data_IF_622315280884
#
_entry.id   IF_622315280884
#
_cell.length_a   1.000
_cell.length_b   1.000
_cell.length_c   1.000
_cell.angle_alpha   90.00
_cell.angle_beta   90.00
_cell.angle_gamma   90.00
#
_symmetry.space_group_name_H-M   'P 1'
#
loop_
_entity.id
_entity.type
_entity.pdbx_description
1 polymer ?
#
# COMPACT_ATOMS: atom_id res chain seq x y z
N UNK A 1 19.65 27.26 -0.35
CA UNK A 1 19.87 26.91 0.53
C UNK A 1 19.19 27.17 1.28
N UNK A 2 18.36 26.26 2.10
CA UNK A 2 18.71 24.71 2.25
C UNK A 2 17.15 23.68 2.24
N UNK A 3 17.45 23.28 1.87
CA UNK A 3 16.33 21.97 1.64
C UNK A 3 16.76 21.07 2.91
N UNK A 4 15.30 20.53 3.75
CA UNK A 4 15.77 19.81 4.60
C UNK A 4 14.53 18.48 4.62
N UNK A 5 14.40 17.52 3.79
CA UNK A 5 13.89 16.71 3.49
C UNK A 5 12.95 16.45 5.43
N UNK A 6 11.69 15.74 5.35
CA UNK A 6 11.22 14.99 6.48
C UNK A 6 10.41 13.75 6.15
N UNK A 7 11.94 12.31 5.97
CA UNK A 7 11.48 11.16 5.75
C UNK A 7 11.19 10.33 6.57
N UNK A 8 10.33 9.26 6.17
CA UNK A 8 9.85 8.05 7.28
C UNK A 8 9.85 8.12 8.96
N UNK A 9 8.68 7.51 9.21
CA UNK A 9 8.82 6.93 10.37
C UNK A 9 7.40 5.65 10.08
N UNK A 10 8.17 4.35 9.17
CA UNK A 10 7.68 3.50 9.44
C UNK A 10 8.05 2.19 8.97
N UNK A 11 9.51 2.35 9.41
CA UNK A 11 10.04 1.08 9.40
C UNK A 11 11.38 0.86 10.67
N UNK A 12 11.29 -0.35 11.03
CA UNK A 12 12.55 -0.70 12.24
C UNK A 12 12.11 -2.28 12.71
N UNK A 13 12.17 -3.16 12.08
CA UNK A 13 12.50 -4.47 12.27
C UNK A 13 13.32 -4.98 11.50
N UNK A 14 14.57 -5.02 12.39
CA UNK A 14 15.56 -6.41 12.24
C UNK A 14 15.82 -6.81 10.93
N UNK A 15 17.21 -6.80 10.37
CA UNK A 15 17.93 -7.58 9.39
C UNK A 15 19.14 -7.79 10.25
N UNK A 16 18.97 -9.01 10.62
CA UNK A 16 20.53 -9.91 11.15
C UNK A 16 21.22 -10.38 9.84
N UNK A 17 22.59 -10.14 9.31
CA UNK A 17 22.85 -10.47 8.57
C UNK A 17 23.24 -12.11 8.45
N UNK A 18 22.82 -12.92 7.42
CA UNK A 18 24.14 -14.25 7.18
C UNK A 18 23.70 -14.29 5.83
N UNK A 19 25.13 -14.99 5.19
CA UNK A 19 25.46 -15.06 3.78
C UNK A 19 24.76 -15.48 2.64
N UNK A 20 24.63 -15.28 1.66
CA UNK A 20 24.27 -15.63 0.27
C UNK A 20 25.11 -16.79 -0.07
N UNK A 21 24.54 -18.17 -0.14
CA UNK A 21 25.28 -18.71 -0.86
C UNK A 21 24.45 -19.59 -2.25
N UNK A 22 25.08 -19.49 -3.05
CA UNK A 22 24.62 -20.30 -4.21
C UNK A 22 24.42 -21.42 -3.99
N UNK A 23 23.09 -22.33 -4.18
CA UNK A 23 22.94 -23.41 -4.70
C UNK A 23 21.38 -23.81 -5.60
N UNK A 24 21.87 -24.30 -7.11
CA UNK A 24 20.99 -25.31 -7.90
C UNK A 24 19.47 -25.52 -7.47
N UNK A 25 19.31 -25.28 -9.13
CA UNK A 25 17.09 -25.68 -9.46
C UNK A 25 16.75 -27.10 -8.84
N UNK A 26 15.68 -26.71 -8.49
CA UNK A 26 14.74 -28.32 -8.18
C UNK A 26 13.22 -27.31 -9.16
N UNK A 27 13.38 -27.84 -10.09
CA UNK A 27 11.75 -27.51 -10.89
C UNK A 27 10.60 -28.38 -9.57
N UNK A 28 9.44 -27.76 -9.17
CA UNK A 28 9.05 -28.21 -8.15
C UNK A 28 7.39 -27.39 -8.69
N UNK A 29 6.70 -28.50 -9.06
CA UNK A 29 5.11 -28.17 -9.87
C UNK A 29 4.15 -28.65 -9.23
N UNK A 30 4.46 -28.63 -7.75
CA UNK A 30 3.06 -28.68 -7.07
C UNK A 30 2.59 -27.22 -6.51
N UNK A 31 3.27 -26.23 -6.52
CA UNK A 31 2.52 -25.35 -6.12
C UNK A 31 1.28 -24.57 -6.65
N UNK A 32 1.12 -25.03 -8.18
CA UNK A 32 0.21 -24.36 -8.95
C UNK A 32 -1.64 -25.05 -8.44
N UNK A 33 -1.32 -26.86 -7.91
CA UNK A 33 -2.56 -27.37 -7.89
C UNK A 33 -2.92 -26.90 -6.50
N UNK A 34 -2.33 -26.15 -6.03
CA UNK A 34 -3.04 -25.81 -4.36
C UNK A 34 -3.91 -24.37 -5.07
N UNK A 35 -3.63 -23.79 -6.02
CA UNK A 35 -4.35 -22.57 -6.38
C UNK A 35 -5.75 -23.01 -6.86
N UNK A 36 -5.88 -23.70 -7.46
CA UNK A 36 -7.39 -24.01 -8.18
C UNK A 36 -8.31 -25.09 -6.68
N UNK A 37 -7.72 -25.19 -5.64
CA UNK A 37 -8.53 -25.83 -4.72
C UNK A 37 -9.14 -24.86 -3.59
N UNK A 38 -8.61 -23.62 -3.20
CA UNK A 38 -9.26 -22.94 -2.67
C UNK A 38 -10.33 -22.11 -3.58
N UNK A 39 -10.17 -21.47 -4.36
CA UNK A 39 -11.21 -20.55 -5.08
C UNK A 39 -12.70 -21.76 -5.19
N UNK A 40 -12.84 -23.07 -5.07
CA UNK A 40 -14.03 -23.86 -5.21
C UNK A 40 -14.70 -23.96 -3.64
N UNK A 41 -14.16 -23.54 -2.64
CA UNK A 41 -15.16 -23.60 -1.44
C UNK A 41 -15.82 -22.00 -1.00
N UNK A 42 -16.04 -21.32 -1.68
CA UNK A 42 -16.35 -20.30 -1.30
C UNK A 42 -18.12 -19.80 -1.98
N UNK A 43 -18.76 -20.75 -2.79
CA UNK A 43 -19.62 -20.40 -3.62
C UNK A 43 -20.65 -20.68 -3.07
N UNK A 44 -20.60 -21.50 -1.80
CA UNK A 44 -21.48 -22.49 -1.09
C UNK A 44 -22.72 -21.66 -0.37
N UNK A 45 -22.89 -20.74 0.05
CA UNK A 45 -24.02 -20.00 0.51
C UNK A 45 -24.87 -18.83 -0.12
N UNK A 46 -26.21 -19.35 -0.69
CA UNK A 46 -27.66 -18.65 -1.03
C UNK A 46 -28.16 -19.12 0.05
N UNK A 47 -28.53 -17.51 0.00
CA UNK A 47 -30.23 -17.84 1.24
C UNK A 47 -31.02 -16.66 0.74
N UNK A 48 -32.14 -17.65 -0.13
CA UNK A 48 -32.90 -16.51 -0.46
C UNK A 48 -34.35 -16.13 0.80
N UNK A 49 -35.01 -14.99 -0.12
CA UNK A 49 -36.46 -14.85 0.32
C UNK A 49 -37.18 -15.15 1.34
N UNK A 50 -37.37 -13.36 1.56
CA UNK A 50 -39.12 -13.10 2.13
C UNK A 50 -39.92 -14.07 2.79
N UNK A 51 -40.46 -13.61 3.87
CA UNK A 51 -41.62 -14.23 4.08
C UNK A 51 -42.22 -12.97 5.55
N UNK A 52 -43.54 -12.36 4.98
CA UNK A 52 -44.32 -11.53 5.65
C UNK A 52 -44.94 -12.05 7.09
N UNK A 53 -45.19 -10.71 7.96
CA UNK A 53 -46.42 -10.10 8.70
C UNK A 53 -46.42 -11.25 9.55
N UNK A 54 -46.75 -11.35 10.90
CA UNK A 54 -48.39 -11.29 11.97
C UNK A 54 -47.89 -10.83 13.13
N UNK A 55 -49.46 -9.85 13.27
CA UNK A 55 -49.14 -8.71 14.83
C UNK A 55 -49.62 -10.24 15.71
N UNK A 56 -49.61 -9.85 16.83
CA UNK A 56 -50.67 -10.72 18.38
C UNK A 56 -49.94 -9.49 19.70
N UNK A 57 -50.97 -8.51 19.87
CA UNK A 57 -51.35 -7.71 20.51
C UNK A 57 -51.27 -8.66 22.38
N UNK A 58 -51.01 -8.74 23.06
CA UNK A 58 -51.81 -9.20 24.40
C UNK A 58 -51.40 -8.42 25.71
N UNK A 59 -52.29 -7.61 25.73
CA UNK A 59 -52.62 -6.50 26.97
C UNK A 59 -52.77 -7.21 27.90
N UNK A 60 -52.14 -6.42 29.29
CA UNK A 60 -52.60 -7.03 30.92
C UNK A 60 -52.52 -5.64 31.80
N UNK A 61 -53.52 -4.67 32.04
CA UNK A 61 -54.10 -3.81 32.84
C UNK A 61 -53.96 -4.28 34.26
N UNK A 62 -53.63 -3.77 35.29
CA UNK A 62 -54.12 -3.23 36.35
C UNK A 62 -53.50 -3.24 37.65
N UNK A 63 -53.46 -1.49 38.14
CA UNK A 63 -53.29 -1.13 39.30
C UNK A 63 -53.64 0.45 39.73
N UNK A 64 -54.49 1.01 39.87
CA UNK A 64 -54.77 2.31 40.25
C UNK A 64 -54.63 2.76 41.91
N UNK A 65 -54.02 3.55 42.09
CA UNK A 65 -54.07 4.48 43.33
C UNK A 65 -53.92 5.47 43.41
N UNK A 66 -54.88 6.26 43.48
CA UNK A 66 -54.98 7.73 43.93
C UNK A 66 -54.25 8.67 44.84
N UNK A 67 -53.99 9.52 45.03
CA UNK A 67 -53.90 10.95 46.27
C UNK A 67 -52.71 11.67 45.91
N UNK A 68 -52.42 13.03 44.75
CA UNK A 68 -52.88 14.21 45.52
C UNK A 68 -52.03 14.79 45.80
N UNK A 69 -51.89 16.37 44.74
CA UNK A 69 -51.41 17.37 45.21
C UNK A 69 -49.88 17.62 46.01
N UNK A 70 -49.27 18.14 45.78
CA UNK A 70 -48.43 19.83 46.36
C UNK A 70 -47.78 20.43 44.50
N UNK A 71 -48.30 21.91 44.76
CA UNK A 71 -48.10 22.83 43.60
C UNK A 71 -46.20 23.14 44.08
N UNK A 72 -45.43 23.36 43.39
CA UNK A 72 -44.58 24.33 43.31
C UNK A 72 -43.77 24.15 42.24
N UNK A 73 -43.54 25.85 41.64
CA UNK A 73 -43.19 26.19 40.04
C UNK A 73 -41.64 26.16 40.72
N UNK A 74 -41.31 26.25 39.53
CA UNK A 74 -39.76 26.25 39.41
C UNK A 74 -39.21 26.05 37.84
N UNK A 75 -39.38 26.68 37.13
CA UNK A 75 -38.31 26.50 35.89
C UNK A 75 -37.93 25.21 35.42
N UNK A 76 -38.21 25.39 34.15
CA UNK A 76 -37.17 24.46 32.87
C UNK A 76 -36.48 23.39 32.97
N UNK A 77 -36.78 21.97 32.51
CA UNK A 77 -36.84 20.97 31.46
C UNK A 77 -35.08 21.17 31.38
N UNK A 78 -34.43 20.19 32.13
CA UNK A 78 -34.08 19.22 31.58
C UNK A 78 -33.97 18.57 30.46
N UNK A 79 -33.51 19.14 29.05
CA UNK A 79 -33.82 18.68 28.02
C UNK A 79 -32.92 17.41 27.61
N UNK A 80 -33.02 16.65 28.67
CA UNK A 80 -32.59 15.36 27.75
C UNK A 80 -32.01 15.08 26.54
N UNK A 81 -30.76 14.45 26.60
CA UNK A 81 -29.97 13.43 25.72
C UNK A 81 -30.50 13.14 24.89
N UNK A 82 -31.45 13.82 23.96
CA UNK A 82 -31.62 12.96 22.22
C UNK A 82 -29.90 12.94 22.07
N UNK A 83 -29.76 11.52 22.27
CA UNK A 83 -29.20 10.08 21.68
C UNK A 83 -30.00 9.99 20.63
N UNK A 84 -29.25 10.51 19.23
CA UNK A 84 -30.36 10.17 18.26
C UNK A 84 -28.93 10.33 16.84
N UNK A 85 -27.37 10.70 16.75
CA UNK A 85 -27.02 10.97 15.55
C UNK A 85 -25.86 9.59 15.96
N UNK A 86 -25.66 8.36 16.16
CA UNK A 86 -24.88 7.76 15.53
C UNK A 86 -24.91 7.73 14.01
N UNK A 87 -23.91 8.24 13.67
CA UNK A 87 -23.68 8.64 12.55
C UNK A 87 -22.14 7.93 12.84
N UNK A 88 -22.11 6.38 13.09
CA UNK A 88 -20.94 6.09 13.06
C UNK A 88 -20.21 6.37 11.95
N UNK A 89 -19.08 6.89 11.65
CA UNK A 89 -18.29 6.94 11.02
C UNK A 89 -17.64 5.98 11.27
N UNK A 90 -18.01 4.53 10.74
CA UNK A 90 -17.26 3.22 10.94
C UNK A 90 -15.78 3.29 10.35
N UNK A 91 -15.08 3.42 11.16
CA UNK A 91 -13.26 3.64 10.98
C UNK A 91 -13.67 2.26 10.42
N UNK A 92 -13.17 2.40 9.05
CA UNK A 92 -12.54 1.01 8.47
C UNK A 92 -12.36 0.22 9.03
N UNK A 93 -12.38 -1.36 9.73
CA UNK A 93 -12.47 -2.27 10.21
C UNK A 93 -11.10 -2.41 10.00
N UNK A 94 -9.95 -3.15 10.88
CA UNK A 94 -8.32 -3.46 10.45
C UNK A 94 -8.43 -5.21 9.37
N UNK A 95 -9.49 -5.74 9.70
CA UNK A 95 -9.38 -7.02 8.94
C UNK A 95 -9.90 -6.42 7.31
N UNK A 96 -10.68 -5.46 6.98
CA UNK A 96 -11.26 -4.50 5.88
C UNK A 96 -9.86 -4.33 5.35
N UNK A 97 -9.12 -3.39 5.51
CA UNK A 97 -7.34 -3.01 5.05
C UNK A 97 -6.54 -3.86 4.86
N UNK A 98 -6.92 -5.46 5.52
CA UNK A 98 -6.10 -6.37 5.30
C UNK A 98 -6.30 -7.07 3.84
N UNK A 99 -8.03 -7.26 3.93
CA UNK A 99 -8.59 -7.58 2.92
C UNK A 99 -8.29 -6.76 1.76
N UNK A 100 -8.37 -5.93 1.39
CA UNK A 100 -7.87 -4.70 0.35
C UNK A 100 -6.41 -5.11 -0.41
N UNK A 101 -6.03 -5.42 0.86
CA UNK A 101 -4.42 -5.08 0.58
C UNK A 101 -4.19 -6.57 0.03
N UNK A 102 -4.92 -7.81 0.33
CA UNK A 102 -4.30 -9.12 -0.06
C UNK A 102 -5.18 -9.40 -1.18
N UNK A 103 -6.54 -8.83 -1.65
CA UNK A 103 -6.88 -8.55 -3.02
C UNK A 103 -5.87 -7.87 -4.22
N UNK A 104 -5.29 -6.73 -3.71
CA UNK A 104 -4.32 -6.23 -4.49
C UNK A 104 -3.55 -7.08 -4.76
N UNK A 105 -2.63 -7.65 -3.84
CA UNK A 105 -1.59 -8.32 -4.07
C UNK A 105 -1.65 -9.67 -4.89
N UNK A 106 -2.90 -10.47 -4.84
CA UNK A 106 -3.42 -11.16 -6.07
C UNK A 106 -3.83 -11.17 -7.39
N UNK A 107 -4.59 -9.95 -7.15
CA UNK A 107 -4.85 -9.31 -8.34
C UNK A 107 -3.20 -9.09 -9.38
N UNK A 108 -1.96 -8.54 -8.55
CA UNK A 108 -0.81 -7.79 -9.21
C UNK A 108 -0.38 -9.21 -9.59
N UNK A 109 -0.43 -10.39 -8.62
CA UNK A 109 0.40 -11.82 -8.81
C UNK A 109 -0.62 -12.32 -10.11
N UNK A 110 -1.59 -12.53 -10.70
CA UNK A 110 -2.29 -12.65 -11.67
C UNK A 110 -1.67 -11.94 -12.63
N UNK A 111 -1.53 -10.38 -12.84
CA UNK A 111 -0.88 -9.55 -13.21
C UNK A 111 0.42 -10.22 -14.05
N UNK A 112 1.18 -10.42 -13.24
CA UNK A 112 2.61 -10.89 -12.76
C UNK A 112 2.67 -11.80 -13.83
N UNK A 113 1.66 -12.95 -13.37
CA UNK A 113 1.67 -14.76 -14.24
C UNK A 113 1.27 -14.57 -15.97
N UNK A 114 0.38 -13.34 -16.43
CA UNK A 114 0.36 -12.96 -17.77
C UNK A 114 1.45 -12.65 -18.55
N UNK A 115 1.96 -11.27 -18.11
CA UNK A 115 3.11 -10.74 -18.01
C UNK A 115 4.70 -11.66 -18.54
N UNK A 116 4.65 -13.01 -17.69
CA UNK A 116 5.51 -13.99 -17.67
C UNK A 116 5.01 -15.06 -18.97
N UNK A 117 4.31 -15.14 -19.13
CA UNK A 117 3.44 -16.08 -20.25
C UNK A 117 3.77 -15.34 -21.08
N UNK A 118 3.46 -14.24 -21.38
CA UNK A 118 3.40 -12.96 -22.62
C UNK A 118 4.84 -13.39 -23.38
N UNK A 119 5.94 -13.23 -22.20
CA UNK A 119 7.31 -13.01 -22.37
C UNK A 119 7.97 -14.74 -23.08
N UNK A 120 7.35 -15.47 -22.33
CA UNK A 120 7.37 -17.12 -23.29
C UNK A 120 6.62 -17.43 -23.84
N UNK A 121 6.30 -16.73 -24.61
CA UNK A 121 5.03 -16.80 -25.69
C UNK A 121 5.88 -16.17 -27.15
N UNK A 122 6.72 -15.03 -26.46
CA UNK A 122 7.27 -14.04 -27.46
C UNK A 122 8.79 -14.95 -27.20
N UNK A 123 9.49 -15.56 -26.70
CA UNK A 123 10.74 -16.38 -26.54
C UNK A 123 10.15 -17.52 -27.59
N UNK A 124 9.39 -18.36 -27.23
CA UNK A 124 8.87 -19.11 -28.22
C UNK A 124 8.82 -19.01 -29.64
N UNK A 125 8.35 -17.52 -30.03
CA UNK A 125 8.15 -17.24 -31.45
C UNK A 125 9.09 -16.98 -31.93
N UNK A 126 10.25 -16.48 -31.70
CA UNK A 126 11.64 -15.95 -31.49
C UNK A 126 12.45 -17.65 -31.90
N UNK A 127 12.50 -18.78 -31.26
CA UNK A 127 12.99 -19.60 -31.37
C UNK A 127 12.34 -20.54 -32.36
N UNK A 128 10.85 -20.81 -32.87
CA UNK A 128 10.62 -20.99 -34.06
C UNK A 128 10.62 -20.47 -35.23
N UNK A 129 11.18 -18.93 -35.42
CA UNK A 129 11.04 -18.05 -36.15
C UNK A 129 12.77 -18.76 -36.79
N UNK A 130 13.66 -18.83 -35.76
CA UNK A 130 15.14 -19.09 -35.87
C UNK A 130 15.07 -20.76 -36.29
N UNK A 131 14.52 -21.26 -35.95
CA UNK A 131 14.54 -22.77 -36.30
C UNK A 131 13.76 -22.51 -37.74
N UNK A 132 13.14 -22.00 -38.17
CA UNK A 132 12.62 -22.26 -39.84
C UNK A 132 13.33 -21.50 -40.61
N UNK A 133 14.19 -20.91 -40.30
CA UNK A 133 15.16 -20.09 -40.97
C UNK A 133 16.20 -21.04 -40.62
N UNK A 134 17.15 -21.96 -40.10
CA UNK A 134 17.76 -22.88 -39.89
C UNK A 134 17.26 -24.07 -41.24
N UNK A 135 16.48 -24.01 -40.78
CA UNK A 135 15.46 -25.12 -42.13
C UNK A 135 15.53 -25.04 -43.28
N UNK A 136 14.99 -23.59 -43.60
CA UNK A 136 15.91 -23.16 -45.02
C UNK A 136 17.33 -23.50 -45.74
N UNK A 137 17.86 -22.50 -44.40
CA UNK A 137 19.39 -22.80 -44.52
C UNK A 137 19.54 -23.84 -45.01
N UNK A 138 19.59 -24.98 -44.68
CA UNK A 138 19.94 -26.67 -44.40
C UNK A 138 19.38 -27.31 -45.61
N UNK A 139 18.13 -26.69 -45.83
CA UNK A 139 17.34 -27.05 -47.06
C UNK A 139 17.91 -26.66 -48.54
N UNK A 140 18.49 -25.63 -48.79
CA UNK A 140 19.54 -24.88 -49.76
C UNK A 140 21.02 -25.66 -49.52
N UNK A 141 21.70 -25.76 -48.56
CA UNK A 141 22.52 -26.46 -48.42
C UNK A 141 22.66 -27.86 -49.16
N UNK A 142 21.55 -28.88 -48.73
CA UNK A 142 21.15 -30.08 -49.26
C UNK A 142 20.81 -30.35 -50.90
N UNK A 143 20.18 -28.87 -51.29
CA UNK A 143 19.65 -29.10 -52.49
C UNK A 143 21.05 -28.87 -53.55
N UNK A 144 21.96 -27.86 -53.26
CA UNK A 144 23.08 -27.43 -53.29
C UNK A 144 24.43 -28.69 -53.54
N UNK A 145 24.51 -29.60 -52.27
CA UNK A 145 25.05 -31.06 -52.26
C UNK A 145 24.64 -31.48 -53.57
N UNK A 146 23.04 -31.93 -53.80
CA UNK A 146 22.37 -32.81 -54.62
C UNK A 146 22.98 -32.23 -56.18
N UNK A 147 22.85 -30.80 -56.37
CA UNK A 147 23.38 -30.25 -57.50
C UNK A 147 24.83 -30.66 -58.03
N UNK A 148 25.61 -30.56 -56.97
CA UNK A 148 27.15 -31.10 -57.24
C UNK A 148 27.35 -32.63 -56.83
N UNK A 149 26.39 -33.24 -56.95
CA UNK A 149 26.25 -34.60 -56.77
C UNK A 149 26.15 -35.12 -58.30
N UNK A 150 25.35 -34.73 -58.65
CA UNK A 150 24.71 -34.51 -60.43
C UNK A 150 26.43 -34.03 -61.48
N UNK A 151 27.02 -33.19 -61.07
CA UNK A 151 28.05 -32.92 -61.53
C UNK A 151 28.95 -33.63 -61.70
N UNK A 152 29.79 -33.94 -60.08
CA UNK A 152 30.37 -34.88 -60.55
C UNK A 152 30.49 -36.23 -60.89
N UNK A 153 29.17 -36.85 -60.73
CA UNK A 153 28.21 -38.02 -61.62
C UNK A 153 28.89 -37.55 -62.92
N UNK A 154 28.38 -36.93 -63.67
CA UNK A 154 28.39 -36.55 -64.90
C UNK A 154 29.92 -37.07 -65.46
N UNK A 155 31.32 -36.02 -64.33
CA UNK A 155 32.36 -36.00 -64.30
C UNK A 155 32.94 -37.29 -64.51
N UNK A 156 32.03 -38.21 -63.95
CA UNK A 156 33.03 -39.35 -63.40
C UNK A 156 33.93 -39.87 -62.04
N UNK A 157 33.72 -38.48 -61.31
CA UNK A 157 34.79 -38.66 -59.95
C UNK A 157 33.99 -39.73 -59.04
N UNK A 158 34.25 -40.65 -58.70
CA UNK A 158 33.44 -41.70 -58.32
C UNK A 158 33.82 -41.53 -56.91
N UNK A 159 35.13 -41.01 -56.07
CA UNK A 159 35.20 -40.73 -54.93
C UNK A 159 35.10 -39.19 -54.71
N UNK A 160 34.76 -37.83 -55.21
CA UNK A 160 33.38 -37.10 -55.05
C UNK A 160 32.65 -37.26 -54.35
N UNK A 161 31.71 -38.51 -55.13
CA UNK A 161 30.18 -38.08 -55.19
C UNK A 161 30.06 -39.39 -53.72
N UNK A 162 30.83 -39.74 -53.76
CA UNK A 162 30.86 -40.91 -52.22
C UNK A 162 31.08 -39.81 -51.05
N UNK A 163 31.46 -39.09 -50.85
CA UNK A 163 31.71 -37.65 -50.02
C UNK A 163 30.67 -36.94 -49.81
N UNK A 164 30.16 -36.43 -51.00
CA UNK A 164 29.13 -35.61 -51.33
C UNK A 164 27.81 -36.37 -50.87
N UNK A 165 27.70 -37.61 -51.35
CA UNK A 165 26.89 -38.30 -50.47
C UNK A 165 26.83 -38.34 -48.97
N UNK A 166 27.95 -39.05 -48.47
CA UNK A 166 28.23 -38.84 -46.96
C UNK A 166 27.67 -37.48 -46.03
N UNK A 167 28.05 -36.46 -47.28
CA UNK A 167 27.47 -35.08 -46.46
C UNK A 167 25.83 -34.94 -46.43
N UNK A 168 25.24 -35.14 -47.79
CA UNK A 168 23.89 -35.15 -47.50
C UNK A 168 23.50 -36.20 -46.92
N UNK A 169 23.93 -37.29 -46.56
CA UNK A 169 23.08 -38.11 -45.33
C UNK A 169 23.23 -37.24 -44.28
N UNK A 170 24.22 -36.66 -44.03
CA UNK A 170 23.87 -35.93 -42.65
C UNK A 170 23.59 -34.73 -42.87
N UNK A 171 23.54 -34.31 -43.77
CA UNK A 171 22.28 -32.98 -44.14
C UNK A 171 20.89 -33.08 -43.78
N UNK A 172 20.42 -34.37 -44.10
CA UNK A 172 19.72 -34.90 -44.46
C UNK A 172 18.88 -35.32 -42.59
N UNK A 173 19.78 -35.79 -41.90
CA UNK A 173 19.61 -36.23 -40.53
C UNK A 173 19.45 -35.07 -39.80
N UNK A 174 20.27 -33.72 -40.12
CA UNK A 174 20.45 -32.44 -39.31
C UNK A 174 19.17 -32.10 -39.48
N UNK A 175 18.41 -32.02 -41.08
CA UNK A 175 17.25 -31.42 -41.42
C UNK A 175 16.05 -32.06 -40.69
N UNK A 176 16.13 -33.30 -40.25
CA UNK A 176 15.18 -34.14 -39.53
C UNK A 176 15.03 -33.50 -38.67
N UNK A 177 16.37 -33.50 -37.66
CA UNK A 177 15.87 -33.08 -35.97
C UNK A 177 15.53 -31.95 -35.97
N UNK A 178 16.32 -30.70 -36.99
CA UNK A 178 15.12 -29.27 -36.66
C UNK A 178 13.96 -29.11 -37.04
N UNK A 179 13.28 -30.32 -38.08
CA UNK A 179 11.81 -30.10 -37.95
C UNK A 179 10.89 -30.93 -37.15
N UNK A 180 11.79 -31.81 -36.28
CA UNK A 180 11.18 -32.25 -34.94
C UNK A 180 11.42 -31.36 -33.98
N UNK A 181 12.51 -30.62 -34.01
CA UNK A 181 12.50 -29.30 -32.85
C UNK A 181 11.57 -28.23 -33.11
N UNK A 182 11.08 -28.12 -34.09
CA UNK A 182 10.04 -26.81 -34.64
C UNK A 182 8.58 -27.68 -34.45
N UNK A 183 8.60 -28.59 -34.44
CA UNK A 183 7.00 -29.52 -34.50
C UNK A 183 7.06 -29.15 -32.61
N UNK A 184 8.21 -29.48 -32.04
CA UNK A 184 8.25 -29.08 -30.50
C UNK A 184 7.99 -28.19 -30.25
N UNK A 185 8.37 -27.08 -30.76
CA UNK A 185 8.22 -25.22 -30.32
C UNK A 185 6.93 -25.05 -30.52
N UNK A 186 6.26 -25.68 -31.87
CA UNK A 186 4.78 -25.23 -31.63
C UNK A 186 4.14 -25.74 -31.49
N UNK A 187 4.08 -26.56 -30.87
CA UNK A 187 3.04 -27.76 -29.64
C UNK A 187 3.11 -26.44 -28.60
N UNK A 188 4.69 -26.73 -27.98
CA UNK A 188 4.63 -25.63 -26.66
C UNK A 188 3.97 -24.15 -27.02
N UNK A 189 4.48 -23.61 -28.19
CA UNK A 189 3.41 -22.26 -28.47
C UNK A 189 2.12 -22.51 -28.47
N UNK A 190 1.47 -23.48 -28.77
CA UNK A 190 0.15 -23.65 -28.70
C UNK A 190 -0.16 -23.51 -27.61
N UNK A 191 0.49 -24.46 -26.88
CA UNK A 191 0.10 -24.79 -25.54
C UNK A 191 -0.20 -23.54 -24.46
N UNK A 192 1.12 -22.60 -24.97
CA UNK A 192 1.25 -21.58 -23.65
C UNK A 192 0.59 -20.53 -24.31
N UNK A 193 0.06 -20.30 -25.78
CA UNK A 193 -1.44 -19.41 -26.10
C UNK A 193 -2.48 -19.50 -25.37
N UNK A 194 -3.14 -20.97 -25.34
CA UNK A 194 -4.34 -21.55 -24.56
C UNK A 194 -4.12 -21.65 -23.30
N UNK A 195 -3.06 -21.49 -22.67
CA UNK A 195 -3.19 -20.54 -21.24
C UNK A 195 -3.09 -19.35 -21.19
N UNK A 196 -2.55 -18.82 -21.53
CA UNK A 196 -2.78 -17.08 -21.92
C UNK A 196 -4.15 -17.02 -21.94
N UNK A 197 -4.82 -17.47 -22.82
CA UNK A 197 -6.58 -17.18 -23.02
C UNK A 197 -7.08 -17.55 -21.35
N UNK A 198 -6.53 -18.75 -20.99
CA UNK A 198 -7.24 -18.75 -19.35
C UNK A 198 -6.94 -17.52 -18.36
N UNK A 199 -5.60 -17.86 -18.76
CA UNK A 199 -5.46 -16.10 -17.68
C UNK A 199 -6.34 -14.90 -18.28
N UNK A 200 -6.26 -14.99 -19.42
CA UNK A 200 -7.34 -13.49 -20.00
C UNK A 200 -8.46 -13.59 -19.19
N UNK A 201 -8.91 -14.67 -19.49
CA UNK A 201 -10.15 -15.10 -18.96
C UNK A 201 -11.05 -14.97 -17.66
N UNK A 202 -9.78 -15.25 -16.59
CA UNK A 202 -9.83 -14.99 -15.29
C UNK A 202 -9.66 -13.86 -14.90
N UNK A 203 -8.52 -12.93 -15.71
CA UNK A 203 -8.55 -11.66 -15.29
C UNK A 203 -9.91 -11.08 -15.78
N UNK A 204 -10.35 -11.08 -17.01
CA UNK A 204 -11.84 -10.38 -17.03
C UNK A 204 -12.97 -10.82 -16.18
N UNK A 205 -12.94 -12.22 -15.89
CA UNK A 205 -13.69 -13.02 -14.26
C UNK A 205 -13.81 -11.26 -12.61
N UNK A 206 -12.41 -10.97 -12.70
CA UNK A 206 -11.92 -10.02 -11.85
C UNK A 206 -12.14 -8.74 -11.79
N UNK A 207 -12.84 -8.26 -13.26
CA UNK A 207 -12.62 -6.93 -13.98
C UNK A 207 -13.32 -6.12 -12.86
N UNK A 208 -14.76 -6.52 -12.28
CA UNK A 208 -15.57 -5.44 -11.87
C UNK A 208 -14.97 -5.78 -10.09
N UNK A 209 -14.28 -7.16 -9.84
CA UNK A 209 -13.41 -6.96 -8.32
C UNK A 209 -12.73 -5.95 -8.60
N UNK A 210 -11.33 -5.14 -9.56
CA UNK A 210 -10.65 -4.43 -9.66
C UNK A 210 -11.10 -2.98 -9.62
N UNK A 211 -12.53 -2.58 -10.18
CA UNK A 211 -13.46 -1.33 -10.09
C UNK A 211 -13.84 -1.00 -8.36
N UNK A 212 -14.16 -2.62 -7.73
CA UNK A 212 -14.61 -2.30 -6.49
C UNK A 212 -12.96 -2.04 -5.74
N UNK A 213 -12.29 -2.39 -5.68
CA UNK A 213 -10.98 -2.37 -5.10
C UNK A 213 -10.39 -1.30 -4.94
N UNK A 214 -10.19 -0.59 -6.43
CA UNK A 214 -9.69 0.74 -6.50
C UNK A 214 -10.99 1.75 -5.63
N UNK A 215 -12.45 1.84 -5.42
CA UNK A 215 -13.00 3.03 -4.92
C UNK A 215 -12.70 2.31 -3.22
N UNK A 216 -12.49 1.22 -2.73
CA UNK A 216 -12.59 0.96 -1.16
C UNK A 216 -11.01 1.31 -1.26
N UNK A 217 -9.89 1.20 -1.97
CA UNK A 217 -8.76 1.86 -1.66
C UNK A 217 -8.66 3.61 -1.34
N UNK A 218 -9.48 3.96 -2.49
CA UNK A 218 -9.55 5.84 -2.23
C UNK A 218 -10.77 6.03 -1.33
N UNK A 219 -11.38 5.39 -1.11
CA UNK A 219 -12.22 5.48 0.11
C UNK A 219 -11.26 5.22 1.73
N UNK A 220 -9.97 4.43 1.69
CA UNK A 220 -9.15 4.12 2.74
C UNK A 220 -8.12 5.32 2.77
N UNK A 221 -8.46 5.61 1.77
CA UNK A 221 -6.98 7.09 1.11
C UNK A 221 -7.22 8.02 1.96
N UNK A 222 -8.88 8.42 1.49
CA UNK A 222 -10.01 10.09 2.34
C UNK A 222 -9.73 9.61 3.63
N UNK A 223 -9.96 8.52 3.74
CA UNK A 223 -10.29 8.65 5.41
C UNK A 223 -9.03 8.62 6.70
N UNK A 224 -7.72 7.91 5.66
CA UNK A 224 -6.39 8.15 6.26
C UNK A 224 -6.70 10.13 6.36
N UNK A 225 -7.00 10.26 5.29
CA UNK A 225 -6.38 11.74 4.84
C UNK A 225 -7.41 12.88 5.91
N UNK A 226 -8.46 12.55 6.29
CA UNK A 226 -9.22 13.31 6.87
C UNK A 226 -8.55 12.99 8.56
N UNK A 227 -7.70 11.97 8.91
CA UNK A 227 -7.61 11.70 10.22
C UNK A 227 -6.25 12.70 10.64
N UNK A 228 -5.55 12.60 9.63
CA UNK A 228 -4.26 13.18 9.49
C UNK A 228 -4.52 14.76 9.82
N UNK A 229 -5.65 15.76 9.69
CA UNK A 229 -6.15 16.39 9.20
C UNK A 229 -6.82 16.75 10.64
N UNK A 230 -7.09 15.96 11.21
CA UNK A 230 -8.26 16.23 12.77
C UNK A 230 -7.10 16.28 13.74
N UNK A 231 -5.83 15.18 13.46
CA UNK A 231 -4.91 15.64 14.14
C UNK A 231 -4.27 16.81 14.11
N UNK A 232 -3.80 16.74 12.91
CA UNK A 232 -3.08 18.41 13.21
C UNK A 232 -3.86 19.51 13.31
N UNK A 233 -5.02 19.85 13.06
CA UNK A 233 -6.11 20.80 13.68
C UNK A 233 -6.41 20.71 15.40
N UNK A 234 -6.38 19.58 16.03
CA UNK A 234 -6.11 19.58 17.42
C UNK A 234 -4.96 19.69 17.90
N UNK A 235 -3.69 19.48 17.03
CA UNK A 235 -2.56 20.15 17.36
C UNK A 235 -2.15 21.36 17.73
N UNK A 236 -3.00 21.56 16.43
CA UNK A 236 -2.53 23.76 15.94
C UNK A 236 -3.59 24.35 16.67
N UNK A 237 -4.61 23.76 17.43
CA UNK A 237 -5.70 24.48 18.68
C UNK A 237 -4.65 24.17 20.10
N UNK A 238 -4.26 23.30 20.09
CA UNK A 238 -3.65 23.02 21.28
C UNK A 238 -2.22 24.15 21.43
N UNK A 239 -1.06 24.11 20.54
CA UNK A 239 -0.26 24.88 20.19
C UNK A 239 -0.87 26.17 20.83
N UNK A 240 -1.79 26.81 19.69
CA UNK A 240 -2.60 28.07 19.98
C UNK A 240 -3.11 28.29 21.24
N UNK A 241 -3.54 27.50 22.29
CA UNK A 241 -3.95 27.50 23.93
C UNK A 241 -2.95 27.68 24.22
N UNK A 242 -1.57 26.97 23.91
CA UNK A 242 -0.03 26.71 24.63
C UNK A 242 0.34 28.22 25.08
N UNK A 243 0.69 28.95 23.52
CA UNK A 243 1.00 30.33 23.14
C UNK A 243 0.56 31.10 24.08
N UNK A 244 -0.60 31.06 24.33
CA UNK A 244 -1.74 31.92 24.44
C UNK A 244 -1.69 32.23 26.36
N UNK A 245 -1.24 31.00 26.94
CA UNK A 245 -0.98 30.90 28.30
C UNK A 245 0.39 31.48 28.50
N UNK A 246 1.28 30.91 27.68
CA UNK A 246 2.78 31.66 27.48
C UNK A 246 2.92 33.42 27.44
N UNK A 247 2.07 33.56 26.67
CA UNK A 247 1.94 35.35 26.65
C UNK A 247 1.12 35.77 27.83
N UNK A 248 0.54 34.93 28.57
CA UNK A 248 -0.38 35.60 29.53
C UNK A 248 0.76 35.47 30.58
N UNK A 249 1.53 34.08 30.81
CA UNK A 249 2.82 34.10 31.89
C UNK A 249 3.78 35.35 31.82
N UNK A 250 4.18 35.44 30.60
CA UNK A 250 5.14 36.50 30.82
C UNK A 250 4.95 37.81 31.05
N UNK A 251 3.26 37.96 30.39
CA UNK A 251 2.99 39.24 31.11
C UNK A 251 2.80 39.80 32.79
N UNK A 252 2.10 38.47 33.14
CA UNK A 252 2.38 38.49 34.93
C UNK A 252 3.50 38.53 35.14
N UNK A 253 4.76 37.80 34.85
CA UNK A 253 6.44 37.88 34.90
C UNK A 253 6.85 39.64 35.12
N UNK A 254 6.47 40.03 33.64
CA UNK A 254 6.88 41.46 33.72
C UNK A 254 6.40 42.40 34.53
N UNK A 255 4.89 42.45 34.61
CA UNK A 255 4.25 42.86 35.64
C UNK A 255 4.35 43.38 37.64
N UNK A 256 5.09 42.09 37.48
CA UNK A 256 5.49 41.05 38.49
C UNK A 256 6.86 41.71 38.77
N UNK A 257 7.88 41.95 37.87
CA UNK A 257 9.22 42.60 38.13
C UNK A 257 8.87 44.16 38.22
N UNK A 258 8.18 44.78 37.46
CA UNK A 258 8.09 46.41 37.17
C UNK A 258 7.68 46.83 38.79
N UNK A 259 6.75 45.99 39.46
CA UNK A 259 6.28 46.39 40.53
C UNK A 259 7.29 45.78 41.41
N UNK A 260 8.28 45.27 41.73
CA UNK A 260 9.58 44.72 42.35
C UNK A 260 10.46 45.69 42.22
N UNK A 261 10.44 46.70 40.98
CA UNK A 261 11.52 47.48 40.80
C UNK A 261 11.13 48.75 41.09
N UNK A 262 9.81 49.13 41.09
CA UNK A 262 9.17 50.29 41.77
C UNK A 262 9.42 50.19 43.46
N UNK A 263 9.17 49.23 43.94
CA UNK A 263 9.33 48.96 45.41
C UNK A 263 10.62 49.04 45.67
N UNK A 264 12.01 48.74 45.11
CA UNK A 264 13.16 48.87 45.61
C UNK A 264 13.65 50.53 45.21
N UNK A 265 13.43 50.95 43.91
CA UNK A 265 13.45 52.16 43.70
C UNK A 265 12.84 53.19 45.18
N UNK A 266 11.24 52.67 45.34
CA UNK A 266 11.25 53.56 46.49
C UNK A 266 11.70 53.57 48.14
N UNK A 267 12.34 52.61 47.91
CA UNK A 267 13.20 51.96 49.43
C UNK A 267 14.68 52.76 49.39
N UNK A 268 15.19 52.64 47.93
CA UNK A 268 16.67 54.11 47.66
C UNK A 268 16.20 55.21 47.92
N UNK A 269 15.23 55.94 47.14
CA UNK A 269 14.86 57.25 47.47
C UNK A 269 14.65 57.30 48.78
N UNK A 270 14.01 56.53 49.38
CA UNK A 270 13.79 57.11 51.38
C UNK A 270 14.81 57.22 51.86
N UNK A 271 15.73 55.93 51.95
CA UNK A 271 16.92 55.52 52.00
C UNK A 271 17.53 56.82 51.76
N UNK A 272 18.08 57.60 50.65
CA UNK A 272 17.96 58.78 50.84
C UNK A 272 18.00 59.78 50.79
N UNK A 273 16.70 60.18 51.13
CA UNK A 273 16.13 61.26 51.64
C UNK A 273 16.54 61.52 53.68
N UNK A 274 16.52 60.24 54.24
CA UNK A 274 16.50 59.72 55.70
C UNK A 274 17.90 59.91 55.49
N UNK A 275 19.21 59.64 54.59
CA UNK A 275 20.54 60.18 54.61
C UNK A 275 20.65 61.24 54.65
N UNK A 276 20.12 61.87 53.76
CA UNK A 276 20.03 63.75 53.90
C UNK A 276 19.76 64.27 55.16
N UNK A 277 18.65 63.95 55.55
CA UNK A 277 17.91 64.55 57.25
C UNK A 277 18.94 64.43 58.21
N UNK A 278 19.90 62.84 58.10
CA UNK A 278 20.85 62.90 58.83
C UNK A 278 21.67 63.37 59.22
N UNK A 279 22.31 63.81 57.16
CA UNK A 279 23.74 64.69 57.00
C UNK A 279 23.58 65.84 57.74
N UNK A 280 22.04 66.62 57.75
CA UNK A 280 21.69 67.66 57.84
C UNK A 280 21.96 68.26 59.62
N UNK A 281 21.07 66.90 60.57
CA UNK A 281 21.07 66.76 61.71
C UNK A 281 22.56 66.99 62.36
N UNK A 282 23.56 66.03 61.68
CA UNK A 282 25.01 66.37 61.54
C UNK A 282 25.81 67.42 61.54
N UNK A 283 25.74 68.14 60.42
CA UNK A 283 25.95 69.59 60.68
C UNK A 283 25.35 69.92 61.29
N UNK A 284 24.24 70.33 61.64
CA UNK A 284 23.70 71.08 62.79
C UNK A 284 24.02 70.69 64.47
N UNK A 285 24.61 69.86 64.82
CA UNK A 285 25.46 69.56 65.26
C UNK A 285 27.10 69.82 65.51
N UNK A 286 27.77 69.08 64.90
CA UNK A 286 28.72 70.34 64.46
C UNK A 286 28.75 71.57 64.53
N UNK A 287 27.91 72.17 63.36
CA UNK A 287 28.21 73.76 64.09
C UNK A 287 27.52 74.14 65.51
N UNK A 288 27.49 73.28 66.63
CA UNK A 288 27.38 74.16 67.59
C UNK A 288 28.59 73.65 68.55
N UNK A 289 29.71 73.20 68.35
CA UNK A 289 30.65 72.78 68.78
C UNK A 289 32.20 73.14 68.12
N UNK A 290 32.05 74.41 67.51
CA UNK A 290 33.14 75.38 66.63
C UNK A 290 32.48 77.01 67.53
#
# INVERSE_FOLDING_TARGET
MEDIEFFDICEKEQTAATPFLEQEKDDDDSVTDQFWNVANQQNGHKFGEESEEEDKIRSKDASEGVGEDNDSSGEIQERHMNNGNNNNKKTMKYAERVQILNLRRNLNQLDNIAKEKDLTIEKAREELSACQLRIEMLTKERECTETKIEEEKEAGNTAAIFRLQAMHRRLCAELGNEKDLELKIASMLKENVYEMWQIEIEQGKFGSLREQLEQDEEELERHCKERVEQRIQKEKTAARLAERKQQVGKRKEMEAWEAYERRHQKVVEDAHRNHEKAVQFLKKSMSRFH
#
